data_IF_851704789055
#
_entry.id   IF_851704789055
#
_cell.length_a   1.000
_cell.length_b   1.000
_cell.length_c   1.000
_cell.angle_alpha   90.00
_cell.angle_beta   90.00
_cell.angle_gamma   90.00
#
_symmetry.space_group_name_H-M   'P 1'
#
loop_
_entity.id
_entity.type
_entity.pdbx_description
1 polymer ?
#
# COMPACT_ATOMS: atom_id res chain seq x y z
N UNK A 1 -7.90 4.00 -26.55
CA UNK A 1 -6.29 3.59 -27.20
C UNK A 1 -6.14 3.05 -25.36
N UNK A 2 -5.38 1.87 -25.18
CA UNK A 2 -5.25 1.36 -23.63
C UNK A 2 -3.93 1.72 -23.62
N UNK A 3 -3.55 2.86 -22.48
CA UNK A 3 -2.22 3.21 -22.03
C UNK A 3 -1.99 1.75 -21.84
N UNK A 4 -0.60 1.07 -21.95
CA UNK A 4 0.13 -0.20 -21.50
C UNK A 4 0.28 -0.07 -19.91
N UNK A 5 0.24 -0.78 -19.44
CA UNK A 5 0.24 -0.06 -17.80
C UNK A 5 1.79 0.13 -17.30
N UNK A 6 2.60 -0.42 -18.04
CA UNK A 6 3.80 -0.02 -18.24
C UNK A 6 4.24 1.92 -18.16
N UNK A 7 2.94 2.16 -19.49
CA UNK A 7 2.96 4.30 -18.85
C UNK A 7 2.68 4.95 -18.05
N UNK A 8 1.69 3.95 -17.57
CA UNK A 8 1.30 4.72 -16.32
C UNK A 8 1.99 4.56 -15.04
N UNK A 9 2.90 3.13 -14.87
CA UNK A 9 3.65 3.04 -14.31
C UNK A 9 4.74 4.58 -14.17
N UNK A 10 5.30 4.39 -15.72
CA UNK A 10 6.28 5.62 -15.85
C UNK A 10 5.46 6.52 -15.49
N UNK A 11 4.40 7.33 -15.60
CA UNK A 11 3.76 8.53 -15.36
C UNK A 11 3.95 8.84 -13.47
N UNK A 12 3.33 7.41 -12.62
CA UNK A 12 3.53 7.63 -11.55
C UNK A 12 4.70 7.60 -10.70
N UNK A 13 6.28 7.37 -11.33
CA UNK A 13 7.03 7.74 -11.25
C UNK A 13 7.53 9.38 -11.37
N UNK A 14 6.84 9.95 -12.11
CA UNK A 14 7.17 10.81 -13.34
C UNK A 14 6.19 12.15 -12.55
N UNK A 15 5.16 12.16 -12.48
CA UNK A 15 3.72 12.78 -12.05
C UNK A 15 2.92 11.86 -11.27
N UNK A 16 2.45 11.36 -9.98
CA UNK A 16 1.78 10.60 -9.23
C UNK A 16 0.51 11.50 -9.41
N UNK A 17 0.55 12.69 -9.35
CA UNK A 17 -0.50 13.49 -9.27
C UNK A 17 -1.76 13.60 -10.78
N UNK A 18 -0.54 13.20 -12.13
CA UNK A 18 -1.51 13.35 -12.87
C UNK A 18 -1.99 11.36 -13.19
N UNK A 19 -0.93 10.41 -12.75
CA UNK A 19 -1.23 9.22 -12.78
C UNK A 19 -2.66 9.27 -11.95
N UNK A 20 -2.76 9.27 -11.00
CA UNK A 20 -3.69 9.47 -10.23
C UNK A 20 -5.20 9.84 -10.91
N UNK A 21 -4.83 11.00 -11.30
CA UNK A 21 -6.16 11.68 -12.60
C UNK A 21 -6.26 10.56 -13.60
N UNK A 22 -5.44 10.41 -14.29
CA UNK A 22 -5.76 9.01 -15.24
C UNK A 22 -6.04 7.99 -14.66
N UNK A 23 -5.80 7.11 -13.43
CA UNK A 23 -6.99 6.04 -13.06
C UNK A 23 -8.12 6.18 -12.48
N UNK A 24 -8.79 7.53 -11.76
CA UNK A 24 -9.66 7.56 -11.30
C UNK A 24 -10.63 8.43 -12.55
N UNK A 25 -9.86 8.78 -14.12
CA UNK A 25 -10.81 9.37 -15.38
C UNK A 25 -12.07 8.20 -15.98
N UNK A 26 -12.15 7.38 -15.44
CA UNK A 26 -12.85 5.94 -15.00
C UNK A 26 -13.83 5.88 -13.97
N UNK A 27 -14.70 6.27 -14.18
CA UNK A 27 -15.56 5.59 -12.77
C UNK A 27 -15.74 4.46 -12.91
N UNK A 28 -15.13 3.27 -12.32
CA UNK A 28 -15.33 1.87 -12.13
C UNK A 28 -16.09 1.22 -10.97
N UNK A 29 -16.70 0.39 -11.34
CA UNK A 29 -17.67 -0.42 -10.77
C UNK A 29 -16.86 -0.10 -8.93
N UNK A 30 -16.95 -0.44 -7.70
CA UNK A 30 -16.92 -0.71 -6.77
C UNK A 30 -15.98 -2.28 -6.63
N UNK A 31 -16.59 -3.44 -7.24
CA UNK A 31 -16.25 -4.65 -7.79
C UNK A 31 -14.64 -4.63 -8.08
N UNK A 32 -14.36 -3.69 -9.44
CA UNK A 32 -13.36 -3.66 -9.93
C UNK A 32 -12.06 -3.10 -8.75
N UNK A 33 -12.68 -2.06 -8.12
CA UNK A 33 -11.62 -1.52 -6.83
C UNK A 33 -11.28 -2.63 -6.36
N UNK A 34 -11.88 -3.52 -5.52
CA UNK A 34 -11.55 -4.80 -4.96
C UNK A 34 -10.57 -5.65 -5.48
N UNK A 35 -11.02 -6.26 -6.97
CA UNK A 35 -10.11 -6.95 -7.64
C UNK A 35 -9.10 -6.56 -7.58
N UNK A 36 -9.09 -5.19 -8.21
CA UNK A 36 -7.46 -4.74 -8.39
C UNK A 36 -6.48 -4.24 -6.86
N UNK A 37 -7.18 -4.28 -5.78
CA UNK A 37 -6.59 -4.30 -4.52
C UNK A 37 -6.58 -5.32 -4.41
N UNK A 38 -7.08 -6.92 -4.58
CA UNK A 38 -6.69 -8.21 -3.85
C UNK A 38 -5.75 -8.58 -5.04
N UNK A 39 -5.58 -8.19 -6.73
CA UNK A 39 -4.46 -8.41 -6.96
C UNK A 39 -3.28 -7.83 -6.32
N UNK A 40 -3.16 -6.55 -6.41
CA UNK A 40 -2.16 -6.10 -5.36
C UNK A 40 -2.10 -6.79 -4.22
N UNK A 41 -2.56 -7.13 -3.24
CA UNK A 41 -2.01 -8.04 -2.26
C UNK A 41 -1.60 -9.40 -2.63
N UNK A 42 -2.56 -9.78 -3.48
CA UNK A 42 -1.99 -11.24 -3.53
C UNK A 42 -0.09 -10.88 -4.46
N UNK A 43 0.63 -9.93 -5.09
CA UNK A 43 1.27 -9.87 -5.98
C UNK A 43 2.29 -9.55 -4.93
N UNK A 44 2.29 -8.67 -4.18
CA UNK A 44 3.37 -8.10 -2.94
C UNK A 44 3.25 -9.41 -2.06
N UNK A 45 2.11 -10.18 -1.38
CA UNK A 45 2.64 -11.45 -1.05
C UNK A 45 3.63 -12.34 -1.24
N UNK A 46 3.37 -12.52 -3.21
CA UNK A 46 4.17 -13.56 -3.55
C UNK A 46 5.87 -12.99 -3.67
N UNK A 47 5.60 -10.98 -3.71
CA UNK A 47 7.07 -10.78 -4.16
C UNK A 47 7.92 -11.27 -2.15
N UNK A 48 7.08 -10.64 -1.21
CA UNK A 48 7.53 -10.68 -0.10
C UNK A 48 7.97 -12.05 0.38
N UNK A 49 7.41 -13.06 -0.40
CA UNK A 49 7.99 -14.40 0.54
C UNK A 49 8.83 -14.80 -0.51
N UNK A 50 8.77 -14.44 -1.71
CA UNK A 50 9.74 -14.33 -2.32
C UNK A 50 11.05 -13.74 -2.00
N UNK A 51 11.21 -12.26 -1.02
CA UNK A 51 12.29 -11.64 -1.05
C UNK A 51 12.68 -12.74 0.41
N UNK A 52 12.06 -13.55 1.68
CA UNK A 52 12.15 -14.06 2.41
C UNK A 52 12.89 -14.85 1.97
N UNK A 53 12.35 -15.94 0.57
CA UNK A 53 12.86 -17.74 0.48
C UNK A 53 14.88 -16.56 -0.07
N UNK A 54 14.54 -15.50 -0.62
CA UNK A 54 16.57 -15.61 -0.67
C UNK A 54 16.81 -14.53 0.06
N UNK A 55 16.30 -14.36 1.20
CA UNK A 55 17.08 -13.53 1.96
C UNK A 55 16.99 -14.24 3.49
N UNK A 56 16.77 -14.85 3.94
CA UNK A 56 16.92 -15.57 5.30
C UNK A 56 16.46 -14.62 6.49
N UNK A 57 17.54 -13.95 6.67
CA UNK A 57 17.90 -13.12 7.42
C UNK A 57 16.36 -12.49 7.57
N UNK A 58 16.07 -11.96 6.74
CA UNK A 58 14.40 -11.26 6.86
C UNK A 58 13.36 -11.95 7.24
N UNK A 59 13.12 -13.76 7.65
CA UNK A 59 12.37 -14.36 7.99
C UNK A 59 12.66 -14.05 9.74
N UNK A 60 13.36 -13.89 10.01
CA UNK A 60 13.43 -13.63 11.66
C UNK A 60 12.27 -11.99 11.81
N UNK A 61 12.51 -11.09 11.22
CA UNK A 61 11.40 -10.20 11.04
C UNK A 61 10.14 -10.28 10.35
N UNK A 62 9.76 -11.31 10.06
CA UNK A 62 8.17 -11.49 9.67
C UNK A 62 7.70 -12.82 10.60
N UNK A 63 8.59 -13.82 11.64
CA UNK A 63 8.15 -14.45 12.32
C UNK A 63 6.72 -14.21 13.46
N UNK A 64 5.89 -14.81 13.63
CA UNK A 64 5.67 -16.56 12.76
C UNK A 64 4.58 -16.06 11.53
N UNK A 65 4.81 -15.17 10.92
CA UNK A 65 4.41 -14.99 9.78
C UNK A 65 4.77 -15.50 8.17
N UNK A 66 5.82 -15.68 8.42
CA UNK A 66 6.87 -16.58 7.72
C UNK A 66 6.38 -17.99 6.53
N UNK A 67 6.01 -18.48 7.67
CA UNK A 67 5.29 -19.76 7.28
C UNK A 67 3.80 -19.35 6.81
N UNK A 68 3.25 -18.91 7.22
CA UNK A 68 1.40 -18.77 6.43
C UNK A 68 1.34 -17.16 5.96
N UNK A 69 1.83 -17.86 4.53
CA UNK A 69 1.31 -16.75 2.95
C UNK A 69 0.10 -16.77 3.47
N UNK A 70 -0.68 -17.41 3.50
CA UNK A 70 -2.27 -16.69 3.25
C UNK A 70 -2.94 -16.27 4.53
N UNK A 71 -2.36 -16.20 5.31
CA UNK A 71 -2.52 -15.16 6.52
C UNK A 71 -1.72 -13.94 6.71
N UNK A 72 -0.58 -14.31 5.85
CA UNK A 72 0.09 -12.98 5.77
C UNK A 72 -0.80 -11.71 4.96
N UNK A 73 -1.12 -12.70 3.61
CA UNK A 73 -1.68 -12.15 2.52
C UNK A 73 -3.37 -11.43 3.04
N UNK A 74 -4.21 -12.19 4.17
CA UNK A 74 -4.97 -11.46 5.23
C UNK A 74 -4.98 -10.80 5.61
N UNK A 75 -3.49 -10.33 6.62
CA UNK A 75 -3.58 -9.03 7.10
C UNK A 75 -3.18 -8.11 6.51
N UNK A 76 -2.52 -8.00 5.18
CA UNK A 76 -2.21 -7.19 4.62
C UNK A 76 -3.87 -6.39 3.72
N UNK A 77 -4.59 -8.02 3.21
CA UNK A 77 -6.12 -7.33 2.96
C UNK A 77 -6.71 -6.56 4.17
N UNK A 78 -6.78 -7.15 5.16
CA UNK A 78 -7.47 -6.08 6.40
C UNK A 78 -6.77 -4.23 6.56
N UNK A 79 -5.13 -4.69 6.19
CA UNK A 79 -4.36 -3.60 6.83
C UNK A 79 -4.91 -2.23 5.91
N UNK A 80 -4.69 -2.84 4.51
CA UNK A 80 -5.09 -2.23 3.39
C UNK A 80 -6.46 -1.67 3.27
N UNK A 81 -7.55 -2.41 3.68
CA UNK A 81 -9.15 -2.51 3.82
C UNK A 81 -9.23 -1.14 4.85
N UNK A 82 -8.49 -1.61 5.53
CA UNK A 82 -8.89 -0.33 7.13
C UNK A 82 -8.38 0.68 6.75
N UNK A 83 -6.66 0.90 5.77
CA UNK A 83 -6.16 2.42 5.47
C UNK A 83 -7.23 2.44 4.75
N UNK A 84 -7.59 2.41 3.45
CA UNK A 84 -8.69 2.82 2.55
C UNK A 84 -10.23 3.55 3.57
N UNK A 85 -10.98 2.89 4.18
CA UNK A 85 -11.76 3.24 5.20
C UNK A 85 -11.45 4.14 6.23
N UNK A 86 -10.04 3.77 6.80
CA UNK A 86 -9.62 5.52 7.81
C UNK A 86 -9.27 6.75 6.70
N UNK A 87 -8.35 6.26 5.65
CA UNK A 87 -8.55 7.86 4.75
C UNK A 87 -10.32 8.02 4.30
N UNK A 88 -11.35 7.63 4.10
CA UNK A 88 -12.20 7.62 3.58
C UNK A 88 -12.88 8.36 4.43
N UNK A 89 -13.14 7.76 5.60
CA UNK A 89 -13.80 8.56 6.59
C UNK A 89 -12.74 9.65 7.29
N UNK A 90 -11.73 9.17 7.86
CA UNK A 90 -11.19 10.51 8.03
C UNK A 90 -10.88 11.93 7.22
N UNK A 91 -11.17 12.03 6.23
CA UNK A 91 -10.53 12.67 4.90
C UNK A 91 -12.12 13.46 4.48
N UNK A 92 -13.39 12.21 4.97
CA UNK A 92 -14.07 13.33 4.58
C UNK A 92 -14.67 14.18 5.60
N UNK A 93 -14.61 13.54 6.84
CA UNK A 93 -13.65 14.59 8.54
C UNK A 93 -13.34 15.88 8.63
N UNK A 94 -12.20 16.11 7.26
CA UNK A 94 -11.52 17.46 7.29
C UNK A 94 -11.81 18.14 6.05
N UNK A 95 -12.82 17.45 5.51
CA UNK A 95 -13.81 17.78 4.24
C UNK A 95 -13.16 17.47 2.85
N UNK A 96 -12.41 16.76 2.56
CA UNK A 96 -12.21 15.61 1.21
C UNK A 96 -12.94 15.09 0.51
N UNK A 97 -13.15 14.88 -0.73
CA UNK A 97 -14.55 14.78 -1.68
C UNK A 97 -14.36 12.98 -1.66
N UNK A 98 -13.26 12.60 -1.61
CA UNK A 98 -12.90 10.93 -2.33
C UNK A 98 -13.60 10.01 -2.30
N UNK A 99 -14.18 9.55 -3.65
CA UNK A 99 -15.12 8.24 -3.02
C UNK A 99 -14.46 6.93 -2.27
N UNK A 100 -15.35 6.50 -1.98
CA UNK A 100 -14.56 4.97 -1.17
C UNK A 100 -13.96 4.11 -2.62
N UNK A 101 -14.59 4.09 -3.87
CA UNK A 101 -14.09 3.17 -5.03
C UNK A 101 -13.26 4.35 -5.32
N UNK A 102 -12.91 5.27 -5.48
CA UNK A 102 -11.72 5.87 -5.94
C UNK A 102 -10.64 5.71 -5.38
N UNK A 103 -11.06 5.59 -3.81
CA UNK A 103 -9.73 5.22 -2.68
C UNK A 103 -9.20 3.87 -3.43
N UNK A 104 -9.92 2.66 -3.05
CA UNK A 104 -9.98 1.24 -3.73
C UNK A 104 -8.97 1.12 -4.82
N UNK A 105 -9.40 2.25 -6.11
CA UNK A 105 -8.72 2.43 -7.41
C UNK A 105 -7.65 2.47 -7.36
N UNK A 106 -7.45 3.35 -6.34
CA UNK A 106 -6.04 4.56 -6.27
C UNK A 106 -5.07 3.69 -5.20
N UNK A 107 -5.63 3.08 -4.29
CA UNK A 107 -4.40 2.26 -3.29
C UNK A 107 -4.25 0.92 -3.63
N UNK A 108 -5.17 0.20 -4.99
CA UNK A 108 -4.83 -0.74 -5.56
C UNK A 108 -3.76 -0.53 -6.32
N UNK A 109 -4.00 0.54 -7.32
CA UNK A 109 -2.95 1.01 -8.06
C UNK A 109 -1.27 1.32 -7.49
N UNK A 110 -1.38 1.84 -6.72
CA UNK A 110 0.16 1.76 -5.71
C UNK A 110 0.54 0.37 -5.18
N UNK A 111 -0.51 -0.58 -4.93
CA UNK A 111 0.03 -1.82 -4.55
C UNK A 111 0.87 -3.10 -6.35
N UNK A 112 0.10 -2.03 -6.82
CA UNK A 112 1.13 -2.57 -8.44
C UNK A 112 1.99 -2.12 -8.52
N UNK A 113 2.08 -0.74 -8.51
CA UNK A 113 3.45 0.18 -8.55
C UNK A 113 4.46 -0.18 -7.48
N UNK A 114 3.96 -0.76 -6.34
CA UNK A 114 5.27 -1.01 -5.46
C UNK A 114 5.56 -2.04 -6.04
N UNK A 115 5.01 -3.15 -6.34
CA UNK A 115 4.85 -4.78 -6.49
C UNK A 115 5.96 -4.64 -7.42
N UNK A 116 6.08 -3.81 -8.54
CA UNK A 116 6.89 -3.42 -9.75
C UNK A 116 8.18 -2.88 -9.24
N UNK A 117 8.32 -2.04 -8.61
CA UNK A 117 9.18 -1.43 -7.94
C UNK A 117 10.34 -2.67 -7.16
N UNK A 118 9.28 -3.48 -6.22
CA UNK A 118 9.89 -4.80 -5.40
C UNK A 118 10.61 -5.73 -6.01
N UNK A 119 10.33 -5.66 -7.52
CA UNK A 119 10.46 -6.46 -8.27
C UNK A 119 11.99 -6.00 -8.75
N UNK A 120 12.09 -4.53 -9.18
CA UNK A 120 13.38 -4.05 -9.49
C UNK A 120 14.29 -3.84 -8.25
N UNK A 121 13.94 -3.67 -7.31
CA UNK A 121 14.69 -3.97 -5.84
C UNK A 121 15.34 -5.19 -6.09
N UNK A 122 14.47 -6.46 -5.86
CA UNK A 122 14.62 -7.64 -5.82
C UNK A 122 16.20 -8.10 -6.85
N UNK A 123 15.66 -7.98 -8.25
CA UNK A 123 16.62 -7.97 -9.31
C UNK A 123 18.05 -7.38 -8.92
N UNK A 124 18.07 -5.98 -8.25
CA UNK A 124 19.38 -5.03 -8.21
C UNK A 124 19.86 -5.60 -6.46
N UNK A 125 19.37 -6.48 -6.14
CA UNK A 125 19.86 -6.97 -4.70
C UNK A 125 20.65 -8.17 -5.12
N UNK A 126 20.73 -8.98 -6.12
CA UNK A 126 21.18 -10.61 -6.87
C UNK A 126 22.62 -9.90 -7.16
N UNK A 127 22.39 -8.76 -7.44
CA UNK A 127 24.13 -8.40 -8.22
C UNK A 127 24.67 -7.50 -6.57
N UNK A 128 23.95 -6.78 -5.95
CA UNK A 128 24.75 -5.82 -5.08
C UNK A 128 23.60 -5.58 -3.83
N UNK A 129 23.34 -6.02 -2.63
CA UNK A 129 22.94 -6.41 -1.75
C UNK A 129 22.54 -4.73 -0.94
N UNK A 130 24.32 -3.97 -1.17
CA UNK A 130 24.01 -2.93 -0.29
C UNK A 130 23.50 -1.68 -1.19
N UNK A 131 23.75 -1.92 -2.62
CA UNK A 131 23.01 -0.91 -3.70
C UNK A 131 21.59 -1.29 -3.53
N UNK A 132 20.85 -2.31 -3.51
CA UNK A 132 19.30 -2.50 -3.07
C UNK A 132 18.90 -1.58 -1.69
N UNK A 133 19.97 -1.58 -0.98
CA UNK A 133 19.57 -0.84 0.32
C UNK A 133 19.15 0.33 0.25
N UNK A 134 20.15 1.51 -0.45
CA UNK A 134 19.75 2.43 -0.72
C UNK A 134 18.35 3.27 -2.00
N UNK A 135 18.57 1.96 -2.50
CA UNK A 135 16.87 2.04 -3.59
C UNK A 135 15.99 1.60 -2.78
N UNK A 136 16.22 1.38 -1.58
CA UNK A 136 14.81 0.61 -0.57
C UNK A 136 14.23 2.09 0.24
N UNK A 137 15.30 2.67 1.09
CA UNK A 137 15.48 4.12 1.23
C UNK A 137 14.97 5.13 0.54
N UNK A 138 15.78 5.49 -0.79
CA UNK A 138 15.25 6.17 -1.52
C UNK A 138 13.69 5.87 -1.70
N UNK A 139 13.49 4.93 -1.99
CA UNK A 139 12.04 4.72 -2.48
C UNK A 139 11.11 4.52 -1.43
N UNK A 140 11.35 4.02 -0.17
CA UNK A 140 10.42 4.75 0.63
C UNK A 140 9.99 5.91 1.16
N UNK A 141 11.26 7.22 0.93
CA UNK A 141 10.62 8.43 1.19
C UNK A 141 9.78 8.95 -0.13
N UNK A 142 9.56 8.27 -1.23
CA UNK A 142 9.54 8.33 -2.39
C UNK A 142 8.05 8.08 -2.96
N UNK A 143 7.70 6.81 -2.15
CA UNK A 143 6.43 6.10 -1.83
C UNK A 143 5.30 7.09 -0.36
N UNK A 144 5.86 7.45 -0.17
CA UNK A 144 5.69 8.21 0.90
C UNK A 144 5.15 9.56 0.47
N UNK A 145 5.68 10.55 -0.41
CA UNK A 145 5.20 11.70 -1.39
C UNK A 145 4.11 11.04 -2.59
N UNK A 146 4.44 9.81 -3.37
CA UNK A 146 3.38 9.87 -3.93
C UNK A 146 2.01 9.33 -3.70
N UNK A 147 2.21 8.82 -2.37
CA UNK A 147 0.68 8.27 -1.50
C UNK A 147 0.35 9.93 -0.82
N UNK A 148 0.93 11.16 -0.75
CA UNK A 148 0.57 11.84 -0.49
C UNK A 148 -0.05 13.33 -1.57
N UNK A 149 0.71 12.95 -2.69
CA UNK A 149 -0.02 13.24 -4.02
C UNK A 149 -1.36 12.51 -4.46
N UNK A 150 -1.44 11.24 -4.26
CA UNK A 150 -2.56 10.59 -4.65
C UNK A 150 -4.02 10.81 -3.53
N UNK A 151 -3.42 11.24 -2.41
CA UNK A 151 -4.48 11.52 -1.15
C UNK A 151 -4.71 12.95 -1.51
N UNK A 152 -3.75 13.79 -1.97
CA UNK A 152 -4.36 15.05 -2.51
C UNK A 152 -5.13 15.42 -3.10
N UNK A 153 -5.29 14.74 -4.37
CA UNK A 153 -5.84 14.57 -5.47
C UNK A 153 -7.27 13.66 -5.41
N UNK A 154 -7.08 12.82 -4.74
CA UNK A 154 -7.92 12.22 -4.29
C UNK A 154 -9.58 12.72 -3.74
N UNK A 155 -8.85 13.45 -2.81
CA UNK A 155 -10.13 14.07 -1.45
C UNK A 155 -10.09 16.00 -2.25
N UNK A 156 -9.26 15.98 -3.22
CA UNK A 156 -9.44 17.56 -3.62
C UNK A 156 -8.63 18.35 -2.79
N UNK A 157 -7.98 18.13 -1.72
CA UNK A 157 -7.41 19.12 -0.56
C UNK A 157 -7.07 20.18 -1.09
N UNK A 158 -6.36 20.27 -2.36
CA UNK A 158 -5.61 21.54 -2.99
C UNK A 158 -4.18 21.70 -1.86
N UNK A 159 -3.61 20.81 -1.23
CA UNK A 159 -2.61 21.32 -0.38
C UNK A 159 -2.42 20.02 0.31
N UNK A 160 -0.95 19.70 -0.41
CA UNK A 160 -0.08 18.89 0.14
C UNK A 160 -0.11 18.60 1.87
N UNK A 161 -0.14 19.67 2.44
CA UNK A 161 -0.23 20.11 3.78
C UNK A 161 -1.42 19.04 4.70
N UNK A 162 -2.57 19.13 4.04
CA UNK A 162 -4.03 18.57 4.71
C UNK A 162 -3.77 17.02 4.35
N UNK A 163 -3.13 17.12 3.15
CA UNK A 163 -2.92 15.59 2.81
C UNK A 163 -1.89 14.21 3.92
N UNK A 164 -0.83 15.43 4.16
CA UNK A 164 0.28 14.80 4.94
C UNK A 164 -0.48 14.45 6.62
N UNK A 165 -1.40 15.53 6.95
CA UNK A 165 -1.90 15.77 8.45
C UNK A 165 -2.71 14.12 8.43
N UNK A 166 -3.44 14.23 7.18
CA UNK A 166 -4.87 13.25 6.98
C UNK A 166 -3.96 11.94 6.88
N UNK A 167 -2.92 11.69 6.57
CA UNK A 167 -2.02 10.16 5.75
C UNK A 167 -1.54 9.79 7.20
N UNK A 168 -0.79 10.54 7.92
CA UNK A 168 0.03 10.69 9.10
C UNK A 168 -1.10 10.19 10.20
N UNK A 169 -2.21 10.80 10.51
CA UNK A 169 -3.25 10.71 11.44
C UNK A 169 -4.42 9.68 10.85
N UNK A 170 -3.79 8.85 10.22
CA UNK A 170 -4.01 7.61 10.01
C UNK A 170 -3.63 6.29 9.75
N UNK A 171 -1.69 7.07 9.36
CA UNK A 171 -1.19 6.09 10.05
C UNK A 171 -0.95 5.74 11.86
N UNK A 172 -1.15 7.03 12.52
CA UNK A 172 -1.05 6.49 14.20
C UNK A 172 -2.35 6.06 14.37
N UNK A 173 -3.71 6.31 13.59
CA UNK A 173 -4.82 5.49 13.95
C UNK A 173 -4.67 3.51 13.81
N UNK A 174 -4.21 3.13 12.47
CA UNK A 174 -3.89 2.25 12.07
C UNK A 174 -2.85 1.42 12.88
N UNK A 175 -1.99 2.15 13.19
CA UNK A 175 -0.69 1.49 14.40
C UNK A 175 -1.55 1.32 15.74
N UNK A 176 -1.96 1.83 16.20
CA UNK A 176 -2.90 1.84 17.44
C UNK A 176 -3.85 0.70 17.10
N UNK A 177 -4.81 0.97 16.25
CA UNK A 177 -5.94 -0.16 16.01
C UNK A 177 -5.88 -1.38 15.57
N UNK A 178 -4.26 -1.90 14.80
CA UNK A 178 -4.14 -2.82 13.98
C UNK A 178 -3.28 -3.50 15.67
N UNK A 179 -2.59 -2.49 16.39
CA UNK A 179 -2.05 -3.14 17.92
C UNK A 179 -3.07 -4.03 18.60
N UNK A 180 -3.94 -3.04 19.05
CA UNK A 180 -5.08 -3.28 19.73
C UNK A 180 -5.53 -4.88 19.77
N UNK A 181 -6.10 -4.68 18.10
CA UNK A 181 -6.56 -5.54 17.60
C UNK A 181 -5.77 -7.15 17.68
N UNK A 182 -4.52 -6.81 17.54
CA UNK A 182 -3.40 -8.11 17.52
C UNK A 182 -2.98 -8.44 18.96
N UNK A 183 -2.74 -7.21 20.00
CA UNK A 183 -3.26 -7.94 21.39
C UNK A 183 -4.27 -8.77 21.83
N UNK A 184 -6.28 -8.37 21.24
CA UNK A 184 -7.18 -9.27 21.49
C UNK A 184 -6.69 -10.05 21.28
N UNK A 185 -6.71 -10.53 19.69
CA UNK A 185 -6.69 -12.13 19.38
C UNK A 185 -5.06 -12.84 19.62
N UNK A 186 -4.13 -12.27 20.15
CA UNK A 186 -3.54 -12.32 21.43
C UNK A 186 -3.85 -13.30 22.70
N UNK A 187 -4.35 -12.39 22.85
CA UNK A 187 -5.02 -12.81 24.76
C UNK A 187 -6.03 -13.33 24.38
N UNK A 188 -7.08 -13.83 23.36
CA UNK A 188 -7.96 -14.66 23.03
C UNK A 188 -7.55 -16.12 22.99
N UNK A 189 -6.19 -16.04 22.10
CA UNK A 189 -5.77 -17.58 21.14
C UNK A 189 -4.94 -18.21 22.65
N UNK A 190 -4.15 -17.09 23.51
CA UNK A 190 -3.22 -17.80 24.72
C UNK A 190 -4.30 -17.69 26.01
N UNK A 191 -4.94 -17.19 26.11
CA UNK A 191 -5.65 -17.31 27.42
C UNK A 191 -6.60 -18.55 27.38
N UNK A 192 -6.33 -19.36 26.98
CA UNK A 192 -6.87 -20.75 27.29
C UNK A 192 -5.48 -21.62 27.73
N UNK A 193 -4.88 -21.38 28.66
CA UNK A 193 -4.05 -21.83 29.08
C UNK A 193 -3.72 -22.15 30.33
#
# INVERSE_FOLDING_TARGET
MTHPLSALFWLTLKDPGEAALVVMGRPMPREIGWQVLGLGVVLNTVLTFATISLFPILAQLFAPLDQAPLLFAAILMVRMSAMVAALFWGGQAVGGRAGFEELLLGFGWLQMFQAGVHVGILLLAVFSSNLASFVVLGMSLYGIWISLQFVNVLHGFGSVAKSLMLLAATMVALAIGLSFFASLLVSLFLGTS
#
